data_IF_878006849478
#
_entry.id   IF_878006849478
#
_cell.length_a   1.000
_cell.length_b   1.000
_cell.length_c   1.000
_cell.angle_alpha   90.00
_cell.angle_beta   90.00
_cell.angle_gamma   90.00
#
_symmetry.space_group_name_H-M   'P 1'
#
loop_
_entity.id
_entity.type
_entity.pdbx_description
1 polymer ?
#
# COMPACT_ATOMS: atom_id res chain seq x y z
N UNK A 1 -5.39 -12.61 -66.84
CA UNK A 1 -6.04 -11.12 -65.53
C UNK A 1 -6.33 -11.38 -64.88
N UNK A 2 -5.96 -11.28 -63.69
CA UNK A 2 -5.22 -9.94 -63.74
C UNK A 2 -3.59 -10.07 -62.81
N UNK A 3 -3.02 -8.88 -62.59
CA UNK A 3 -1.56 -8.62 -62.45
C UNK A 3 -1.34 -7.90 -60.73
N UNK A 4 -0.03 -7.55 -60.13
CA UNK A 4 -0.47 -6.71 -59.20
C UNK A 4 -0.42 -7.00 -57.82
N UNK A 5 0.60 -6.54 -57.07
CA UNK A 5 1.61 -5.87 -56.65
C UNK A 5 2.48 -6.82 -55.60
N UNK A 6 4.35 -6.97 -56.02
CA UNK A 6 5.35 -6.96 -54.91
C UNK A 6 5.47 -5.59 -54.16
N UNK A 7 5.59 -5.53 -53.06
CA UNK A 7 5.83 -4.04 -52.34
C UNK A 7 7.44 -4.52 -51.16
N UNK A 8 8.02 -4.40 -51.64
CA UNK A 8 9.50 -4.23 -50.55
C UNK A 8 9.75 -3.39 -49.53
N UNK A 9 10.06 -3.86 -48.51
CA UNK A 9 11.07 -3.39 -47.20
C UNK A 9 10.75 -1.85 -46.56
N UNK A 10 10.66 -2.68 -45.13
CA UNK A 10 12.27 -1.21 -44.54
C UNK A 10 11.23 -2.13 -42.73
N UNK A 11 12.59 -3.09 -42.72
CA UNK A 11 12.60 -3.32 -41.29
C UNK A 11 13.17 -1.80 -40.36
N UNK A 12 12.32 -0.78 -39.65
CA UNK A 12 13.40 -0.18 -38.49
C UNK A 12 12.99 -1.12 -37.57
N UNK A 13 13.98 -1.42 -36.60
CA UNK A 13 14.22 -1.33 -35.49
C UNK A 13 14.35 -0.46 -34.34
N UNK A 14 12.88 -0.43 -34.32
CA UNK A 14 12.37 0.11 -32.70
C UNK A 14 12.62 -0.50 -31.86
N UNK A 15 14.02 -0.65 -31.24
CA UNK A 15 14.31 -0.90 -30.42
C UNK A 15 13.96 -0.31 -28.74
N UNK A 16 12.59 -0.35 -28.43
CA UNK A 16 11.42 0.30 -27.56
C UNK A 16 11.63 -0.71 -26.47
N UNK A 17 12.25 -0.09 -25.29
CA UNK A 17 13.50 -0.98 -24.32
C UNK A 17 11.72 -1.73 -23.92
N UNK A 18 12.31 -3.48 -23.55
CA UNK A 18 11.46 -3.93 -22.81
C UNK A 18 11.11 -3.22 -21.71
N UNK A 19 10.61 -2.68 -21.05
CA UNK A 19 9.89 -2.34 -19.88
C UNK A 19 9.39 -3.56 -19.50
N UNK A 20 10.23 -4.24 -18.81
CA UNK A 20 9.98 -5.32 -17.65
C UNK A 20 9.56 -4.77 -17.19
N UNK A 21 8.23 -4.86 -17.01
CA UNK A 21 7.38 -4.81 -15.41
C UNK A 21 7.58 -5.98 -15.09
N UNK A 22 8.51 -5.14 -13.92
CA UNK A 22 8.77 -6.40 -12.51
C UNK A 22 7.51 -6.57 -12.01
N UNK A 23 6.51 -7.64 -12.74
CA UNK A 23 5.27 -8.46 -11.61
C UNK A 23 5.69 -8.88 -10.38
N UNK A 24 6.37 -8.04 -9.78
CA UNK A 24 6.13 -7.49 -8.17
C UNK A 24 4.95 -7.69 -8.14
N UNK A 25 4.12 -9.18 -8.21
CA UNK A 25 2.93 -9.76 -7.31
C UNK A 25 2.69 -8.92 -6.16
N UNK A 26 2.03 -7.79 -6.19
CA UNK A 26 1.67 -7.52 -4.97
C UNK A 26 1.09 -8.22 -4.29
N UNK A 27 1.59 -8.74 -3.26
CA UNK A 27 0.52 -10.11 -1.89
C UNK A 27 -0.02 -9.22 -1.75
N UNK A 28 -1.58 -8.84 -2.33
CA UNK A 28 -2.27 -7.43 -2.03
C UNK A 28 -3.16 -8.33 -0.35
N UNK A 29 -2.30 -8.01 0.62
CA UNK A 29 -2.25 -8.60 2.03
C UNK A 29 -3.88 -8.16 2.62
N UNK A 30 -5.08 -9.62 2.91
CA UNK A 30 -6.45 -8.65 3.55
C UNK A 30 -6.90 -7.75 4.04
N UNK A 31 -7.34 -7.23 4.15
CA UNK A 31 -7.31 -6.71 5.23
C UNK A 31 -8.41 -6.95 6.89
N UNK A 32 -8.67 -7.92 6.68
CA UNK A 32 -8.92 -8.44 7.85
C UNK A 32 -7.92 -9.27 8.56
N UNK A 33 -6.94 -9.51 7.82
CA UNK A 33 -5.97 -9.84 8.22
C UNK A 33 -4.61 -9.05 8.83
N UNK A 34 -5.07 -7.81 8.59
CA UNK A 34 -4.35 -6.48 8.99
C UNK A 34 -4.68 -5.68 10.13
N UNK A 35 -6.45 -5.95 10.56
CA UNK A 35 -7.07 -6.11 11.42
C UNK A 35 -6.88 -6.67 12.48
N UNK A 36 -6.54 -7.73 11.93
CA UNK A 36 -6.68 -9.57 13.45
C UNK A 36 -5.35 -8.72 13.73
N UNK A 37 -4.07 -8.22 13.10
CA UNK A 37 -2.83 -8.72 13.91
C UNK A 37 -2.72 -7.42 14.82
N UNK A 38 -3.41 -6.05 13.90
CA UNK A 38 -3.11 -4.92 15.13
C UNK A 38 -4.43 -5.31 16.56
N UNK A 39 -5.24 -6.18 16.23
CA UNK A 39 -6.13 -5.89 17.58
C UNK A 39 -5.83 -7.43 18.55
N UNK A 40 -4.78 -7.85 17.97
CA UNK A 40 -3.73 -9.50 18.85
C UNK A 40 -2.35 -9.20 18.50
N UNK A 41 -1.76 -8.16 19.43
CA UNK A 41 -0.39 -7.92 19.33
C UNK A 41 0.27 -9.24 19.84
N UNK A 42 1.27 -9.30 19.66
CA UNK A 42 2.46 -10.34 20.60
C UNK A 42 3.73 -9.67 20.75
N UNK A 43 4.51 -11.07 21.81
CA UNK A 43 5.92 -10.67 22.00
C UNK A 43 6.28 -10.71 21.02
N UNK A 44 7.26 -9.07 21.18
CA UNK A 44 8.10 -8.78 20.03
C UNK A 44 9.29 -9.71 19.85
N UNK A 45 10.03 -9.91 18.67
CA UNK A 45 11.17 -10.80 18.53
C UNK A 45 12.29 -9.52 17.68
N UNK A 46 13.01 -10.15 18.05
CA UNK A 46 14.55 -9.15 17.57
C UNK A 46 14.59 -10.55 16.58
N UNK A 47 14.88 -9.19 14.84
CA UNK A 47 15.54 -9.84 14.05
C UNK A 47 16.96 -9.32 13.78
N UNK A 48 18.24 -10.04 13.57
CA UNK A 48 19.37 -10.10 12.97
C UNK A 48 18.92 -9.19 11.30
N UNK A 49 19.07 -7.98 10.57
CA UNK A 49 18.96 -7.88 9.57
C UNK A 49 18.44 -6.51 9.49
N UNK A 50 18.06 -6.20 8.16
CA UNK A 50 16.92 -4.98 7.21
C UNK A 50 15.78 -6.26 7.45
N UNK A 51 14.53 -6.08 7.82
CA UNK A 51 13.36 -6.34 7.41
C UNK A 51 13.01 -5.32 6.51
N UNK A 52 12.40 -5.94 5.20
CA UNK A 52 11.79 -6.16 4.27
C UNK A 52 11.02 -6.85 3.72
N UNK A 53 9.84 -5.97 2.47
CA UNK A 53 8.89 -6.67 2.28
C UNK A 53 9.44 -8.11 1.13
N UNK A 54 9.67 -9.15 0.61
CA UNK A 54 9.87 -10.11 0.55
C UNK A 54 11.07 -10.55 1.19
N UNK A 55 11.56 -10.56 2.43
CA UNK A 55 12.61 -11.16 3.22
C UNK A 55 11.99 -12.21 3.53
N UNK A 56 12.87 -13.31 4.01
CA UNK A 56 12.17 -14.91 4.36
C UNK A 56 12.96 -14.93 5.94
N UNK A 57 11.59 -15.00 6.83
CA UNK A 57 11.90 -15.29 8.45
C UNK A 57 12.48 -16.67 8.14
N UNK A 58 13.70 -16.49 9.36
CA UNK A 58 13.83 -17.29 9.57
C UNK A 58 13.28 -18.78 10.62
N UNK A 59 13.56 -20.01 10.46
CA UNK A 59 12.73 -20.96 11.36
C UNK A 59 12.97 -20.91 12.65
N UNK A 60 14.00 -20.11 13.21
CA UNK A 60 13.96 -19.88 14.57
C UNK A 60 12.84 -19.36 15.08
N UNK A 61 12.56 -18.51 14.55
CA UNK A 61 10.87 -17.17 14.66
C UNK A 61 9.61 -17.80 14.54
N UNK A 62 8.90 -17.92 15.87
CA UNK A 62 7.73 -18.35 15.70
C UNK A 62 6.16 -17.83 14.83
N UNK A 63 6.28 -18.07 13.92
CA UNK A 63 5.60 -17.00 13.15
C UNK A 63 4.05 -17.54 13.59
N UNK A 64 3.00 -16.50 14.18
CA UNK A 64 1.79 -17.21 14.43
C UNK A 64 0.50 -16.98 13.47
N UNK A 65 -0.39 -18.23 13.29
CA UNK A 65 -1.33 -18.01 12.38
C UNK A 65 -2.60 -17.19 12.44
N UNK A 66 -2.67 -16.68 11.29
CA UNK A 66 -4.01 -15.73 11.22
C UNK A 66 -5.39 -16.49 10.77
N UNK A 67 -6.14 -16.39 12.12
CA UNK A 67 -6.80 -18.04 11.71
C UNK A 67 -7.85 -18.01 11.17
N UNK A 68 -8.67 -16.56 10.16
CA UNK A 68 -9.42 -15.71 9.52
C UNK A 68 -8.88 -16.07 7.86
N UNK A 69 -7.46 -16.41 8.18
CA UNK A 69 -6.99 -16.05 6.81
C UNK A 69 -5.54 -17.34 6.75
N UNK A 70 -5.91 -18.25 6.71
CA UNK A 70 -4.48 -19.52 6.76
C UNK A 70 -3.41 -20.07 6.31
N UNK A 71 -3.39 -18.80 4.47
CA UNK A 71 -2.25 -18.71 4.41
C UNK A 71 -1.52 -17.62 4.73
N UNK A 72 -1.56 -16.88 5.69
CA UNK A 72 -0.78 -15.73 6.64
C UNK A 72 -0.74 -16.50 7.78
N UNK A 73 0.48 -15.64 8.14
CA UNK A 73 0.84 -15.84 9.89
C UNK A 73 1.39 -14.12 10.18
N UNK A 74 1.67 -13.46 11.26
CA UNK A 74 1.91 -12.75 11.86
C UNK A 74 2.91 -12.67 12.86
N UNK A 75 4.37 -11.72 13.07
CA UNK A 75 5.20 -11.80 13.73
C UNK A 75 4.80 -10.11 14.36
N UNK A 76 5.62 -10.25 15.78
CA UNK A 76 5.67 -8.56 15.86
C UNK A 76 7.04 -8.54 15.99
N UNK A 77 8.03 -7.45 15.45
CA UNK A 77 9.19 -6.98 15.57
C UNK A 77 9.49 -5.37 15.82
N UNK A 78 10.30 -5.39 16.80
CA UNK A 78 10.05 -4.00 17.18
C UNK A 78 8.56 -2.61 17.94
N UNK A 79 7.70 -4.10 18.22
CA UNK A 79 6.68 -3.72 18.65
C UNK A 79 5.70 -2.98 17.32
N UNK A 80 5.92 -3.87 15.84
CA UNK A 80 4.73 -3.69 14.72
C UNK A 80 4.84 -5.00 14.35
N UNK A 81 3.49 -4.81 13.80
CA UNK A 81 3.03 -5.89 13.54
C UNK A 81 3.91 -6.44 11.80
N UNK A 82 4.32 -7.81 11.60
CA UNK A 82 4.45 -8.19 9.87
C UNK A 82 3.51 -9.04 9.71
N UNK A 83 3.42 -9.12 8.58
CA UNK A 83 2.44 -10.28 8.31
C UNK A 83 3.82 -10.93 6.99
N UNK A 84 2.97 -12.22 7.38
CA UNK A 84 4.31 -13.13 6.17
C UNK A 84 3.36 -14.60 5.80
N UNK A 85 3.33 -14.81 4.44
CA UNK A 85 3.19 -15.60 3.77
C UNK A 85 3.57 -16.89 4.64
N UNK A 86 2.90 -17.82 4.68
CA UNK A 86 3.00 -19.17 5.26
C UNK A 86 3.30 -20.32 4.12
N UNK A 87 3.20 -19.71 3.22
CA UNK A 87 3.80 -21.03 1.81
C UNK A 87 5.33 -21.12 1.74
N UNK A 88 5.82 -19.83 2.35
CA UNK A 88 7.33 -19.67 2.12
C UNK A 88 7.89 -18.91 2.72
N UNK A 89 7.55 -18.44 3.83
CA UNK A 89 7.88 -17.36 4.95
C UNK A 89 8.50 -16.16 5.04
N UNK A 90 7.53 -15.52 3.51
CA UNK A 90 8.19 -14.49 3.34
C UNK A 90 7.35 -13.33 3.69
N UNK A 91 7.70 -12.77 4.15
CA UNK A 91 7.38 -11.27 4.34
C UNK A 91 6.53 -10.35 3.45
N UNK A 92 5.09 -10.31 3.68
CA UNK A 92 4.63 -9.82 2.71
C UNK A 92 3.85 -8.57 3.01
N UNK A 93 3.81 -8.23 4.01
CA UNK A 93 3.65 -6.84 4.58
C UNK A 93 4.28 -6.43 5.90
N UNK A 94 4.95 -4.78 5.74
CA UNK A 94 5.35 -4.63 7.21
C UNK A 94 4.50 -3.29 7.49
N UNK A 95 4.00 -3.25 8.36
CA UNK A 95 3.50 -1.78 8.98
C UNK A 95 5.11 -1.04 9.52
N UNK A 96 5.42 -0.47 8.08
CA UNK A 96 6.41 0.65 7.81
C UNK A 96 5.90 1.82 8.42
N UNK A 97 7.14 2.80 9.46
CA UNK A 97 6.62 3.75 9.47
C UNK A 97 6.83 4.72 7.96
N UNK A 98 7.04 4.40 7.11
CA UNK A 98 7.45 4.98 5.74
C UNK A 98 6.16 5.57 5.32
N UNK A 99 4.99 5.99 5.96
CA UNK A 99 3.21 6.48 5.46
C UNK A 99 3.31 6.30 3.94
N UNK A 100 3.55 4.76 3.52
CA UNK A 100 3.07 3.76 2.24
C UNK A 100 1.85 3.79 2.34
N UNK A 101 0.96 4.98 1.29
CA UNK A 101 -0.41 4.29 1.53
C UNK A 101 -0.73 2.88 1.07
N UNK A 102 -1.92 2.47 1.24
CA UNK A 102 -2.08 1.34 0.30
C UNK A 102 -2.90 1.64 -0.88
N UNK A 103 -2.13 0.95 -1.68
CA UNK A 103 -2.74 1.20 -3.06
C UNK A 103 -4.18 1.04 -3.63
N UNK A 104 -4.96 0.24 -2.54
CA UNK A 104 -6.55 0.22 -3.04
C UNK A 104 -7.60 1.29 -1.82
N UNK A 105 -6.22 1.77 -1.22
CA UNK A 105 -7.02 3.67 -0.46
C UNK A 105 -6.45 4.55 -1.94
N UNK A 106 -5.64 4.76 -2.45
CA UNK A 106 -5.22 5.61 -3.49
C UNK A 106 -6.31 5.45 -4.51
N UNK A 107 -6.92 4.26 -5.32
CA UNK A 107 -7.86 4.41 -6.02
C UNK A 107 -8.68 4.11 -5.42
N UNK A 108 -9.38 3.98 -4.33
CA UNK A 108 -10.23 4.56 -4.06
C UNK A 108 -10.71 5.95 -3.57
N UNK A 109 -9.93 6.65 -3.49
CA UNK A 109 -9.85 8.01 -3.16
C UNK A 109 -10.26 8.69 -5.12
N UNK A 110 -9.22 8.23 -5.90
CA UNK A 110 -9.42 8.69 -7.28
C UNK A 110 -10.63 8.14 -7.49
N UNK A 111 -11.05 7.59 -7.81
CA UNK A 111 -12.57 6.76 -7.91
C UNK A 111 -13.74 7.68 -7.15
N UNK A 112 -13.59 8.42 -6.33
CA UNK A 112 -13.98 9.12 -5.45
C UNK A 112 -14.28 10.26 -4.78
N UNK A 113 -14.07 11.37 -5.90
CA UNK A 113 -13.78 12.50 -5.59
C UNK A 113 -14.81 13.70 -5.02
N UNK A 114 -14.05 14.32 -3.98
CA UNK A 114 -15.05 15.29 -3.12
C UNK A 114 -15.10 16.62 -3.87
N UNK A 115 -16.02 17.43 -3.15
CA UNK A 115 -16.33 19.03 -3.39
C UNK A 115 -14.15 19.09 -2.71
N UNK A 116 -14.02 20.59 -3.08
CA UNK A 116 -12.79 20.66 -2.52
C UNK A 116 -12.70 22.07 -1.52
N UNK A 117 -12.16 22.33 -0.70
CA UNK A 117 -12.04 22.91 0.67
C UNK A 117 -11.17 23.86 0.50
N UNK A 118 -10.61 24.92 0.54
CA UNK A 118 -9.90 25.88 0.77
C UNK A 118 -9.34 26.06 2.45
N UNK A 119 -7.96 25.76 2.69
CA UNK A 119 -7.44 25.48 3.82
C UNK A 119 -6.40 26.52 3.66
N UNK A 120 -5.99 27.76 5.07
CA UNK A 120 -4.63 28.39 4.46
C UNK A 120 -3.17 27.87 4.68
N UNK A 121 -2.84 27.78 3.68
CA UNK A 121 -1.69 27.08 3.39
C UNK A 121 -1.12 25.75 2.52
N UNK A 122 0.54 25.49 2.36
CA UNK A 122 -0.10 24.76 1.91
C UNK A 122 0.09 23.38 2.51
N UNK A 123 -0.79 22.53 2.18
CA UNK A 123 -0.92 21.07 2.73
C UNK A 123 -0.34 20.24 1.91
N UNK A 124 0.41 19.41 3.01
CA UNK A 124 1.64 18.54 2.40
C UNK A 124 1.53 17.50 3.20
N UNK A 125 2.53 16.33 3.53
CA UNK A 125 2.62 15.32 4.62
C UNK A 125 3.26 15.70 5.17
N UNK A 126 2.68 15.32 6.85
CA UNK A 126 2.91 15.65 7.73
C UNK A 126 2.12 16.87 8.31
N UNK A 127 0.73 17.48 7.43
CA UNK A 127 0.50 18.67 7.78
C UNK A 127 -0.99 18.04 8.80
N UNK A 128 -1.73 19.30 9.45
CA UNK A 128 -3.12 18.38 10.65
C UNK A 128 -3.83 19.48 9.87
N UNK A 129 -4.68 18.25 9.58
CA UNK A 129 -6.41 19.22 8.94
C UNK A 129 -6.93 19.69 10.35
N UNK A 130 -7.12 20.70 10.28
CA UNK A 130 -8.35 21.09 11.29
C UNK A 130 -9.19 20.81 11.72
N UNK A 131 -9.85 21.03 12.71
CA UNK A 131 -11.01 19.93 13.33
C UNK A 131 -12.49 20.33 12.50
N UNK A 132 -12.73 21.23 11.63
CA UNK A 132 -13.77 21.73 11.06
C UNK A 132 -13.62 21.79 9.80
N UNK A 133 -12.86 21.29 9.10
CA UNK A 133 -13.32 20.43 8.13
C UNK A 133 -13.48 19.46 7.97
N UNK A 134 -14.20 19.09 6.95
CA UNK A 134 -15.06 17.64 7.51
C UNK A 134 -14.24 16.66 6.70
N UNK A 135 -14.18 15.57 7.30
CA UNK A 135 -12.94 14.36 6.99
C UNK A 135 -14.10 13.37 6.26
N UNK A 136 -13.83 12.72 5.15
CA UNK A 136 -14.95 11.63 4.51
C UNK A 136 -13.66 10.25 4.73
N UNK A 137 -14.94 9.39 5.82
CA UNK A 137 -14.17 8.03 6.06
C UNK A 137 -13.81 6.99 4.71
N UNK A 138 -12.83 6.31 5.00
CA UNK A 138 -12.75 5.09 3.59
C UNK A 138 -13.04 3.76 4.20
N UNK A 139 -14.57 3.41 3.12
CA UNK A 139 -14.56 2.19 3.36
C UNK A 139 -13.63 1.02 3.83
N UNK A 140 -13.68 0.08 4.75
CA UNK A 140 -12.59 -0.91 5.45
C UNK A 140 -11.53 -0.56 5.99
N UNK A 141 -11.48 0.91 5.89
CA UNK A 141 -9.81 1.19 6.22
C UNK A 141 -10.65 2.49 7.31
N UNK A 142 -11.13 2.23 8.65
CA UNK A 142 -10.88 3.02 9.73
C UNK A 142 -9.62 4.19 10.35
N UNK A 143 -9.18 3.58 9.59
CA UNK A 143 -7.42 4.45 10.15
C UNK A 143 -7.37 5.71 9.28
N UNK A 144 -7.85 5.74 8.12
CA UNK A 144 -7.78 6.66 7.08
C UNK A 144 -8.79 7.39 6.87
N UNK A 145 -8.68 8.49 6.32
CA UNK A 145 -9.90 9.49 6.35
C UNK A 145 -9.44 10.02 4.82
N UNK A 146 -9.96 11.01 3.96
CA UNK A 146 -9.40 11.43 3.00
C UNK A 146 -10.25 12.99 3.01
N UNK A 147 -9.34 14.00 2.16
CA UNK A 147 -10.16 15.46 1.97
C UNK A 147 -9.59 15.63 0.52
N UNK A 148 -10.18 16.81 -0.22
CA UNK A 148 -9.76 17.60 -1.52
C UNK A 148 -9.42 18.79 -1.22
N UNK A 149 -8.69 19.45 -1.02
CA UNK A 149 -7.82 20.82 -1.07
C UNK A 149 -7.17 21.47 -2.10
N UNK A 150 -7.68 22.51 -2.50
CA UNK A 150 -7.25 22.99 -3.84
C UNK A 150 -7.33 22.33 -5.12
N UNK A 151 -7.94 21.32 -4.99
CA UNK A 151 -8.58 20.52 -6.24
C UNK A 151 -7.42 19.02 -6.09
N UNK A 152 -6.76 18.99 -4.97
CA UNK A 152 -5.57 17.98 -4.69
C UNK A 152 -6.33 16.73 -3.54
N UNK A 153 -6.30 15.35 -3.58
CA UNK A 153 -6.97 14.37 -2.45
C UNK A 153 -5.86 15.10 -1.56
N UNK A 154 -6.02 14.73 -0.48
CA UNK A 154 -5.14 14.39 0.21
C UNK A 154 -5.62 13.16 1.89
N UNK A 155 -5.11 12.15 1.43
CA UNK A 155 -5.15 11.05 2.91
C UNK A 155 -4.83 11.84 4.23
N UNK A 156 -5.38 11.68 4.78
CA UNK A 156 -5.12 11.80 6.42
C UNK A 156 -5.57 10.51 7.25
N UNK A 157 -4.66 10.56 8.13
CA UNK A 157 -5.38 9.48 10.02
C UNK A 157 -6.05 10.08 10.66
N UNK A 158 -7.13 9.31 10.36
CA UNK A 158 -8.16 9.79 11.25
C UNK A 158 -8.15 10.14 12.76
N UNK A 159 -7.52 9.00 13.38
CA UNK A 159 -6.88 9.53 14.53
C UNK A 159 -6.39 10.90 14.63
N UNK A 160 -5.55 11.24 14.06
CA UNK A 160 -4.33 12.19 14.36
C UNK A 160 -4.58 13.68 13.39
N UNK A 161 -5.60 13.12 12.52
CA UNK A 161 -5.83 14.31 11.53
C UNK A 161 -4.76 14.82 10.86
N UNK A 162 -3.71 13.76 10.92
CA UNK A 162 -2.68 14.36 9.88
C UNK A 162 -2.20 13.61 8.88
N UNK A 163 -2.02 14.31 7.97
CA UNK A 163 -1.89 14.43 6.52
C UNK A 163 -0.64 13.13 6.03
N UNK A 164 -1.01 11.75 5.48
CA UNK A 164 -0.16 11.47 5.32
C UNK A 164 0.40 10.77 3.77
N UNK A 165 -0.25 11.80 2.86
CA UNK A 165 -0.16 11.41 1.29
C UNK A 165 -0.93 12.79 0.78
N UNK A 166 0.10 13.54 -0.35
CA UNK A 166 -0.72 14.54 -1.04
C UNK A 166 -0.48 14.63 -2.34
N UNK A 167 -1.39 14.49 -3.46
CA UNK A 167 -1.08 14.38 -4.75
C UNK A 167 -0.36 15.70 -5.55
#
# INVERSE_FOLDING_TARGET
MNKILVLTAAAFFATSGLAIAQDSVIVEVPQRARDYVIAHPSDPVVIEGDLSQGYVIPESVVVRPIPENPGYGYIYVDGRPVIVALENRQVVYLADDSGRVPDEVITYIERNPLDTVMIDGPVDTGTVIPDDIPLMEIPDQPRYSYVYVDQRPALVETGTRRVVWVR
#
